data_IF_286033042830
#
_entry.id   IF_286033042830
#
_cell.length_a   1.000
_cell.length_b   1.000
_cell.length_c   1.000
_cell.angle_alpha   90.00
_cell.angle_beta   90.00
_cell.angle_gamma   90.00
#
_symmetry.space_group_name_H-M   'P 1'
#
loop_
_entity.id
_entity.type
_entity.pdbx_description
1 polymer ?
#
# COMPACT_ATOMS: atom_id res chain seq x y z
N UNK A 1 -9.72 -6.76 33.62
CA UNK A 1 -9.02 -7.83 34.52
C UNK A 1 -9.82 -9.39 33.60
N UNK A 2 -11.23 -9.76 33.39
CA UNK A 2 -11.58 -10.10 31.93
C UNK A 2 -11.44 -10.13 31.03
N UNK A 3 -11.04 -8.51 30.63
CA UNK A 3 -11.02 -8.57 29.28
C UNK A 3 -9.87 -8.97 28.82
N UNK A 4 -8.47 -8.96 29.78
CA UNK A 4 -7.11 -9.72 29.30
C UNK A 4 -7.33 -10.86 29.34
N UNK A 5 -7.81 -11.32 30.47
CA UNK A 5 -7.64 -12.71 30.54
C UNK A 5 -7.98 -13.28 29.37
N UNK A 6 -9.37 -12.60 28.83
CA UNK A 6 -10.06 -13.44 27.26
C UNK A 6 -9.03 -13.07 26.38
N UNK A 7 -8.49 -12.31 26.15
CA UNK A 7 -7.34 -12.20 24.92
C UNK A 7 -6.18 -12.98 25.19
N UNK A 8 -5.59 -13.06 26.01
CA UNK A 8 -4.23 -14.18 26.49
C UNK A 8 -5.06 -15.40 26.39
N UNK A 9 -6.41 -16.16 26.74
CA UNK A 9 -7.10 -17.58 26.31
C UNK A 9 -6.90 -17.69 24.96
N UNK A 10 -6.72 -16.66 23.87
CA UNK A 10 -6.96 -16.76 22.67
C UNK A 10 -5.27 -16.95 21.85
N UNK A 11 -4.57 -16.62 22.48
CA UNK A 11 -3.14 -16.72 22.44
C UNK A 11 -2.26 -17.66 22.44
N UNK A 12 -2.49 -18.49 23.39
CA UNK A 12 -1.92 -19.35 24.01
C UNK A 12 -2.06 -20.47 23.64
N UNK A 13 -1.43 -21.54 22.67
CA UNK A 13 -1.75 -22.99 21.93
C UNK A 13 -1.16 -23.63 23.45
N UNK A 14 -2.43 -24.97 23.64
CA UNK A 14 -2.06 -25.34 24.84
C UNK A 14 -1.23 -26.41 24.80
N UNK A 15 -0.19 -26.30 25.95
CA UNK A 15 1.06 -26.97 25.90
C UNK A 15 1.73 -26.83 26.95
N UNK A 16 1.20 -27.97 27.54
CA UNK A 16 1.44 -28.57 29.15
C UNK A 16 2.36 -28.20 29.39
N UNK A 17 3.81 -27.31 30.16
CA UNK A 17 4.37 -27.61 31.09
C UNK A 17 4.80 -27.93 32.52
N UNK A 18 5.55 -28.63 32.94
CA UNK A 18 4.66 -29.38 34.47
C UNK A 18 5.45 -28.20 35.29
N UNK A 19 5.57 -28.32 36.78
CA UNK A 19 6.17 -27.73 37.71
C UNK A 19 7.38 -27.74 37.88
N UNK A 20 8.35 -27.05 37.75
CA UNK A 20 10.06 -27.11 38.57
C UNK A 20 9.82 -26.01 39.21
N UNK A 21 10.52 -26.51 40.50
CA UNK A 21 10.43 -25.43 41.94
C UNK A 21 11.91 -24.23 40.92
N UNK A 22 11.79 -23.17 40.92
CA UNK A 22 12.79 -22.48 41.40
C UNK A 22 12.95 -21.57 42.48
N UNK A 23 13.93 -21.34 42.83
CA UNK A 23 14.59 -20.57 44.37
C UNK A 23 14.44 -19.00 44.64
N UNK A 24 13.85 -19.07 45.48
CA UNK A 24 14.17 -17.29 46.01
C UNK A 24 15.18 -16.94 45.81
N UNK A 25 15.82 -16.24 45.61
CA UNK A 25 16.58 -15.37 45.94
C UNK A 25 16.40 -13.68 46.04
N UNK A 26 16.10 -12.92 47.04
CA UNK A 26 15.86 -11.82 47.39
C UNK A 26 16.51 -10.75 47.06
N UNK A 27 16.71 -9.86 45.98
CA UNK A 27 17.38 -8.88 46.07
C UNK A 27 16.36 -7.17 45.75
N UNK A 28 16.54 -6.58 46.58
CA UNK A 28 15.90 -5.57 46.64
C UNK A 28 16.19 -4.57 45.61
N UNK A 29 14.89 -4.99 44.65
CA UNK A 29 14.64 -3.59 43.51
C UNK A 29 13.26 -3.37 43.58
N UNK A 30 12.99 -1.69 43.51
CA UNK A 30 11.74 -1.40 43.16
C UNK A 30 10.92 -2.56 42.01
N UNK A 31 9.46 -2.92 42.61
CA UNK A 31 9.23 -3.65 41.60
C UNK A 31 8.84 -2.51 40.16
N UNK A 32 9.75 -2.93 39.13
CA UNK A 32 9.38 -2.75 38.24
C UNK A 32 7.75 -3.79 38.01
N UNK A 33 6.93 -2.98 37.32
CA UNK A 33 5.79 -3.56 37.31
C UNK A 33 5.79 -4.73 35.93
N UNK A 34 5.78 -6.03 35.90
CA UNK A 34 5.65 -6.75 35.06
C UNK A 34 4.56 -6.78 34.08
N UNK A 35 5.43 -6.61 33.05
CA UNK A 35 4.67 -6.33 31.67
C UNK A 35 3.48 -7.10 31.46
N UNK A 36 3.64 -8.13 31.93
CA UNK A 36 2.22 -9.10 32.28
C UNK A 36 2.46 -9.83 33.58
N UNK A 37 1.52 -9.62 34.46
CA UNK A 37 2.15 -9.95 35.82
C UNK A 37 1.81 -11.02 35.58
N UNK A 38 2.45 -12.06 36.54
CA UNK A 38 3.04 -13.50 36.78
C UNK A 38 3.98 -14.05 35.65
N UNK A 39 3.94 -13.12 34.50
CA UNK A 39 5.06 -14.19 33.00
C UNK A 39 6.24 -12.77 33.50
N UNK A 40 6.91 -13.96 33.47
CA UNK A 40 9.07 -13.39 33.09
C UNK A 40 8.67 -12.46 31.48
N UNK A 41 9.54 -11.31 31.63
CA UNK A 41 9.50 -10.08 30.75
C UNK A 41 9.78 -10.85 29.38
N UNK A 42 10.65 -11.67 28.97
CA UNK A 42 10.82 -12.43 27.79
C UNK A 42 9.29 -13.51 27.18
N UNK A 43 9.14 -14.11 28.36
CA UNK A 43 7.25 -14.74 27.54
C UNK A 43 6.84 -13.29 27.41
N UNK A 44 6.22 -12.73 28.33
CA UNK A 44 5.47 -11.41 28.40
C UNK A 44 5.66 -10.65 26.78
N UNK A 45 6.92 -10.70 26.21
CA UNK A 45 7.10 -10.14 25.05
C UNK A 45 6.38 -10.92 24.07
N UNK A 46 6.96 -12.29 24.31
CA UNK A 46 6.87 -13.04 23.30
C UNK A 46 5.38 -13.56 22.71
N UNK A 47 4.43 -13.39 23.70
CA UNK A 47 2.81 -13.52 23.90
C UNK A 47 2.64 -12.00 23.10
N UNK A 48 3.10 -10.79 23.27
CA UNK A 48 3.20 -9.72 22.37
C UNK A 48 3.24 -9.72 21.11
N UNK A 49 4.23 -10.04 20.80
CA UNK A 49 4.66 -10.26 19.41
C UNK A 49 3.64 -11.20 18.69
N UNK A 50 2.72 -11.22 19.39
CA UNK A 50 2.00 -12.14 18.76
C UNK A 50 0.90 -11.70 18.22
N UNK A 51 0.39 -10.78 18.52
CA UNK A 51 -1.27 -10.09 19.00
C UNK A 51 -1.08 -9.51 17.58
N UNK A 52 -2.25 -9.64 16.58
CA UNK A 52 -3.20 -9.32 15.17
C UNK A 52 -2.47 -7.86 15.12
N UNK A 53 -2.21 -7.19 13.94
CA UNK A 53 -2.21 -5.70 13.84
C UNK A 53 -3.30 -4.89 14.22
N UNK A 54 -4.67 -5.93 14.03
CA UNK A 54 -6.15 -4.90 14.22
C UNK A 54 -6.19 -5.31 15.68
N UNK A 55 -5.42 -5.72 16.60
CA UNK A 55 -6.02 -5.79 17.86
C UNK A 55 -4.63 -4.62 18.71
N UNK A 56 -4.03 -3.99 17.70
CA UNK A 56 -2.36 -2.80 18.42
C UNK A 56 -3.67 -1.87 19.05
N UNK A 57 -4.38 -1.35 18.13
CA UNK A 57 -4.82 -0.27 18.86
C UNK A 57 -5.59 -0.29 20.23
N UNK A 58 -5.95 -1.73 20.07
CA UNK A 58 -7.08 -1.84 21.56
C UNK A 58 -5.49 -2.37 22.57
N UNK A 59 -4.72 -3.24 22.24
CA UNK A 59 -3.32 -3.82 23.29
C UNK A 59 -2.91 -2.48 23.93
N UNK A 60 -2.39 -1.41 22.87
CA UNK A 60 -1.64 -0.31 23.29
C UNK A 60 -2.59 0.64 24.30
N UNK A 61 -3.72 0.48 24.89
CA UNK A 61 -4.67 1.43 25.96
C UNK A 61 -4.85 0.30 26.55
N UNK A 62 -4.51 -1.08 26.80
CA UNK A 62 -4.39 -1.84 28.15
C UNK A 62 -3.85 -1.07 29.67
N UNK A 63 -2.55 -0.87 28.86
CA UNK A 63 -1.36 0.00 30.03
C UNK A 63 -0.31 1.08 29.24
N UNK A 64 0.49 1.59 30.48
CA UNK A 64 1.12 2.59 29.95
C UNK A 64 2.37 1.59 29.11
N UNK A 65 2.79 0.55 29.66
CA UNK A 65 4.18 -0.48 29.24
C UNK A 65 3.91 -1.50 28.22
N UNK A 66 2.31 -2.09 28.36
CA UNK A 66 1.83 -2.59 26.97
C UNK A 66 2.36 -1.45 25.92
N UNK A 67 1.56 -0.16 25.97
CA UNK A 67 1.51 0.96 24.61
C UNK A 67 3.45 1.00 24.51
N UNK A 68 3.74 1.45 25.42
CA UNK A 68 5.74 1.66 25.30
C UNK A 68 6.50 0.58 24.69
N UNK A 69 6.05 -0.80 25.33
CA UNK A 69 6.18 -2.18 24.03
C UNK A 69 5.77 -2.14 22.49
N UNK A 70 4.49 -1.92 22.06
CA UNK A 70 4.03 -2.22 21.01
C UNK A 70 4.61 -1.36 20.07
N UNK A 71 5.00 0.40 20.72
CA UNK A 71 5.34 0.97 19.93
C UNK A 71 6.75 1.18 19.66
N UNK A 72 7.48 0.25 20.37
CA UNK A 72 9.05 0.15 20.24
C UNK A 72 9.86 -0.17 18.81
N UNK A 73 10.67 -0.13 18.72
CA UNK A 73 11.33 -0.18 17.36
C UNK A 73 12.06 -1.61 17.33
N UNK A 74 11.72 -2.56 18.61
CA UNK A 74 12.45 -3.73 18.95
C UNK A 74 10.99 -4.19 18.45
N UNK A 75 9.96 -4.20 19.11
CA UNK A 75 8.73 -4.71 18.60
C UNK A 75 8.48 -5.09 16.98
N UNK A 76 8.08 -4.32 16.54
CA UNK A 76 8.49 -4.70 15.02
C UNK A 76 9.65 -5.30 14.37
N UNK A 77 10.46 -5.55 14.71
CA UNK A 77 11.76 -5.90 14.41
C UNK A 77 11.75 -7.67 15.06
N UNK A 78 11.55 -7.77 15.99
CA UNK A 78 11.04 -8.89 16.89
C UNK A 78 9.92 -9.73 15.99
N UNK A 79 8.93 -9.19 15.22
CA UNK A 79 7.90 -9.46 14.86
C UNK A 79 8.73 -10.16 13.59
N UNK A 80 9.19 -9.17 12.81
CA UNK A 80 9.72 -9.90 11.27
C UNK A 80 10.79 -11.09 11.72
N UNK A 81 11.58 -10.68 12.71
CA UNK A 81 12.66 -12.14 13.42
C UNK A 81 11.71 -12.70 13.32
N UNK A 82 10.93 -13.43 14.09
CA UNK A 82 10.33 -14.55 14.20
C UNK A 82 8.84 -15.13 12.82
N UNK A 83 8.88 -13.88 12.18
CA UNK A 83 8.05 -14.26 11.13
C UNK A 83 6.68 -14.08 10.87
N UNK A 84 6.18 -12.96 12.24
CA UNK A 84 4.88 -12.86 12.48
C UNK A 84 4.67 -11.44 11.62
N UNK A 85 5.25 -11.00 11.35
CA UNK A 85 5.35 -9.23 10.22
C UNK A 85 4.56 -10.42 8.81
N UNK A 86 3.24 -10.07 8.51
CA UNK A 86 2.69 -10.36 7.02
C UNK A 86 2.44 -9.19 6.06
N UNK A 87 2.71 -9.66 4.61
CA UNK A 87 2.63 -9.02 3.46
C UNK A 87 1.39 -8.32 3.96
N UNK A 88 0.85 -7.54 3.40
CA UNK A 88 -0.68 -7.08 3.10
C UNK A 88 -0.28 -5.71 1.93
N UNK A 89 -1.84 -6.38 1.25
CA UNK A 89 -1.81 -5.32 -0.05
C UNK A 89 -2.99 -4.44 0.67
N UNK A 90 -2.71 -3.12 0.81
CA UNK A 90 -3.41 -2.19 1.35
C UNK A 90 -4.09 -1.61 -0.26
N UNK A 91 -5.68 -1.53 -0.69
CA UNK A 91 -6.30 -1.05 -1.83
C UNK A 91 -7.29 -0.04 -1.65
N UNK A 92 -7.64 0.87 -2.11
CA UNK A 92 -8.24 2.09 -2.44
C UNK A 92 -9.18 1.05 -3.62
N UNK A 93 -10.79 0.61 -2.90
CA UNK A 93 -11.87 0.13 -3.58
C UNK A 93 -13.11 0.90 -3.55
N UNK A 94 -13.58 0.37 -4.72
CA UNK A 94 -15.07 0.85 -4.28
C UNK A 94 -15.79 0.28 -4.06
N UNK A 95 -16.53 0.48 -3.11
CA UNK A 95 -17.97 -0.05 -2.61
C UNK A 95 -18.86 -0.46 -3.84
N UNK A 96 -18.85 -1.85 -3.68
CA UNK A 96 -20.24 -2.94 -4.42
C UNK A 96 -21.41 -1.80 -4.09
N UNK A 97 -21.98 -1.64 -4.75
CA UNK A 97 -23.92 -0.99 -4.97
C UNK A 97 -24.42 -2.31 -4.29
N UNK A 98 -25.04 -2.20 -3.20
CA UNK A 98 -25.89 -2.74 -2.75
C UNK A 98 -27.46 -2.78 -3.18
N UNK A 99 -27.60 -3.46 -4.85
CA UNK A 99 -28.49 -3.78 -5.46
C UNK A 99 -30.08 -3.98 -3.85
N UNK A 100 -30.24 -3.12 -3.66
CA UNK A 100 -31.93 -3.49 -2.80
C UNK A 100 -32.73 -4.01 -3.87
N UNK A 101 -32.83 -5.57 -3.65
CA UNK A 101 -33.66 -5.91 -4.18
C UNK A 101 -35.05 -5.43 -4.54
N UNK A 102 -35.50 -4.78 -5.21
CA UNK A 102 -36.71 -4.38 -5.64
C UNK A 102 -37.36 -4.99 -6.95
N UNK A 103 -38.47 -5.19 -7.18
CA UNK A 103 -38.99 -5.93 -8.32
C UNK A 103 -38.30 -5.12 -9.63
N UNK A 104 -38.15 -6.52 -10.38
CA UNK A 104 -37.00 -6.01 -11.36
C UNK A 104 -37.98 -5.33 -12.41
N UNK A 105 -36.85 -3.83 -12.81
CA UNK A 105 -37.69 -2.97 -13.86
C UNK A 105 -35.93 -3.37 -14.86
N UNK A 106 -36.35 -3.73 -15.98
CA UNK A 106 -35.56 -4.05 -17.03
C UNK A 106 -35.34 -2.40 -17.04
N UNK A 107 -34.17 -1.95 -17.18
CA UNK A 107 -33.81 -1.09 -17.97
C UNK A 107 -32.49 -1.31 -18.93
N UNK A 108 -32.14 -0.93 -20.13
CA UNK A 108 -31.84 -1.13 -21.14
C UNK A 108 -30.38 -0.57 -20.96
N UNK A 109 -29.20 -0.93 -21.56
CA UNK A 109 -27.78 -0.54 -21.17
C UNK A 109 -27.71 -0.13 -22.88
N UNK A 110 -27.97 1.54 -22.38
CA UNK A 110 -26.83 2.33 -23.28
C UNK A 110 -26.68 3.55 -22.68
N UNK A 111 -25.81 3.96 -23.13
CA UNK A 111 -24.73 5.15 -23.32
C UNK A 111 -25.69 6.60 -22.78
N UNK A 112 -25.12 7.17 -21.37
CA UNK A 112 -25.15 8.41 -21.35
C UNK A 112 -24.07 8.85 -20.48
N UNK A 113 -22.74 9.20 -21.18
CA UNK A 113 -21.96 10.62 -20.29
C UNK A 113 -22.95 11.68 -20.89
N UNK A 114 -23.45 12.24 -20.32
CA UNK A 114 -24.00 13.43 -19.77
C UNK A 114 -25.01 13.72 -18.80
N UNK A 115 -25.06 14.57 -17.66
CA UNK A 115 -25.75 14.81 -16.72
C UNK A 115 -26.75 13.80 -16.09
N UNK A 116 -26.62 14.44 -14.82
CA UNK A 116 -27.38 13.26 -13.73
C UNK A 116 -26.60 12.96 -12.93
N UNK A 117 -26.87 13.24 -11.09
CA UNK A 117 -25.71 12.75 -10.27
C UNK A 117 -26.93 11.40 -9.98
N UNK A 118 -26.00 10.20 -10.28
CA UNK A 118 -26.62 8.44 -9.39
C UNK A 118 -25.44 9.19 -8.45
N UNK A 119 -25.70 8.31 -7.73
CA UNK A 119 -24.62 8.47 -6.39
C UNK A 119 -23.25 8.02 -7.17
N UNK A 120 -22.53 8.97 -6.37
CA UNK A 120 -21.11 8.63 -7.00
C UNK A 120 -20.42 7.56 -5.53
N UNK A 121 -19.47 6.72 -6.99
CA UNK A 121 -19.20 5.24 -5.96
C UNK A 121 -18.07 5.60 -5.05
N UNK A 122 -18.63 5.27 -3.49
CA UNK A 122 -17.88 5.64 -2.45
C UNK A 122 -16.75 4.83 -2.64
N UNK A 123 -15.34 4.62 -1.55
CA UNK A 123 -14.07 4.42 -2.00
C UNK A 123 -13.73 4.31 -0.58
N UNK A 124 -13.23 3.22 -0.08
CA UNK A 124 -12.52 2.74 1.09
C UNK A 124 -11.30 1.84 0.85
N UNK A 125 -10.90 1.92 2.12
CA UNK A 125 -9.34 1.34 2.05
C UNK A 125 -9.43 -0.06 2.64
N UNK A 126 -9.25 -0.82 1.95
CA UNK A 126 -9.38 -2.59 1.68
C UNK A 126 -8.12 -3.22 2.18
N UNK A 127 -8.05 -3.86 3.09
CA UNK A 127 -6.86 -4.64 3.30
C UNK A 127 -6.73 -6.17 2.63
N UNK A 128 -5.92 -6.65 2.22
CA UNK A 128 -6.05 -8.06 1.78
C UNK A 128 -4.62 -8.82 2.02
N UNK A 129 -4.21 -9.67 3.27
CA UNK A 129 -3.32 -10.94 3.25
C UNK A 129 -3.41 -11.82 2.00
N UNK A 130 -2.25 -11.64 0.87
CA UNK A 130 -2.86 -12.48 -0.06
C UNK A 130 -2.05 -13.64 0.20
N UNK A 131 -1.23 -13.91 1.24
CA UNK A 131 -0.93 -15.48 2.04
C UNK A 131 -2.39 -16.55 2.50
N UNK A 132 -2.56 -15.52 3.50
CA UNK A 132 -3.48 -16.20 4.07
C UNK A 132 -5.30 -16.45 3.34
N UNK A 133 -5.53 -15.33 2.43
CA UNK A 133 -6.36 -14.89 1.83
C UNK A 133 -7.02 -14.26 2.49
N UNK A 134 -7.36 -13.19 3.70
CA UNK A 134 -7.63 -12.92 4.63
C UNK A 134 -7.97 -11.24 4.03
N UNK A 135 -9.17 -10.91 4.30
CA UNK A 135 -9.87 -9.03 3.69
C UNK A 135 -10.27 -8.82 4.92
N UNK A 136 -9.93 -6.90 5.26
CA UNK A 136 -10.20 -6.59 6.17
C UNK A 136 -10.62 -5.31 5.52
N UNK A 137 -11.57 -4.36 6.01
CA UNK A 137 -12.03 -2.89 5.88
C UNK A 137 -11.26 -2.05 6.75
N UNK A 138 -10.44 -0.67 6.79
CA UNK A 138 -10.22 0.20 7.59
C UNK A 138 -11.51 1.01 7.73
N UNK A 139 -11.36 1.49 9.10
CA UNK A 139 -12.50 2.46 9.35
C UNK A 139 -12.52 3.47 8.11
N UNK A 140 -13.53 4.11 7.99
CA UNK A 140 -14.01 5.07 7.00
C UNK A 140 -13.16 6.23 7.01
N UNK A 141 -12.99 7.11 6.09
CA UNK A 141 -12.67 9.01 6.48
C UNK A 141 -12.97 9.63 7.52
N UNK A 142 -12.27 10.65 8.35
CA UNK A 142 -13.36 11.39 8.75
C UNK A 142 -13.74 12.81 7.44
N UNK A 143 -15.14 12.63 7.94
CA UNK A 143 -15.93 13.71 6.98
C UNK A 143 -16.72 13.22 6.27
N UNK A 144 -17.49 14.23 5.98
CA UNK A 144 -18.86 14.08 5.52
C UNK A 144 -19.22 13.05 4.45
N UNK A 145 -18.58 13.19 3.54
CA UNK A 145 -18.56 11.62 2.47
C UNK A 145 -18.20 10.09 2.71
N UNK A 146 -17.55 10.05 3.71
CA UNK A 146 -16.38 9.09 4.50
C UNK A 146 -15.73 8.47 3.20
N UNK A 147 -15.98 8.77 2.22
CA UNK A 147 -15.17 8.24 0.97
C UNK A 147 -13.79 8.94 1.32
N UNK A 148 -12.96 7.62 0.38
CA UNK A 148 -11.45 8.49 -0.51
C UNK A 148 -11.95 9.06 -1.65
N UNK A 149 -11.15 9.50 -2.01
CA UNK A 149 -10.87 10.56 -3.28
C UNK A 149 -10.96 9.87 -4.42
N UNK A 150 -11.41 10.19 -5.19
CA UNK A 150 -11.44 9.54 -6.72
C UNK A 150 -9.72 9.43 -6.97
N UNK A 151 -9.10 8.63 -8.38
CA UNK A 151 -7.72 8.26 -8.45
C UNK A 151 -6.94 8.62 -7.80
N UNK A 152 -6.99 9.20 -6.60
CA UNK A 152 -5.73 9.32 -5.20
C UNK A 152 -4.75 7.78 -5.56
N UNK A 153 -3.40 8.45 -4.94
CA UNK A 153 -2.31 7.69 -4.31
C UNK A 153 -2.38 7.40 -3.44
N UNK A 154 -1.63 6.27 -3.19
CA UNK A 154 -1.35 5.56 -1.71
C UNK A 154 -0.23 5.06 -1.89
N UNK A 155 0.46 5.46 -0.49
CA UNK A 155 1.74 4.78 -0.60
C UNK A 155 1.65 4.14 1.20
N UNK A 156 2.61 3.11 1.44
CA UNK A 156 3.15 2.56 2.56
C UNK A 156 4.18 2.91 3.31
N UNK A 157 4.06 3.22 4.33
CA UNK A 157 5.46 4.13 5.00
C UNK A 157 5.88 3.21 6.19
N UNK A 158 6.76 2.62 6.48
CA UNK A 158 7.65 2.08 7.27
C UNK A 158 8.43 3.18 8.04
N UNK A 159 7.87 3.43 9.24
CA UNK A 159 8.04 4.82 10.16
C UNK A 159 9.88 4.62 10.32
N UNK A 160 10.46 4.02 9.76
CA UNK A 160 12.03 3.60 9.97
C UNK A 160 13.10 3.18 11.62
N UNK A 161 13.46 3.82 12.41
CA UNK A 161 13.91 3.69 13.70
C UNK A 161 12.71 3.60 14.90
N UNK A 162 11.10 3.97 14.11
CA UNK A 162 9.97 4.04 15.33
C UNK A 162 9.30 3.12 14.75
N UNK A 163 9.42 2.02 13.31
CA UNK A 163 8.65 0.75 13.54
C UNK A 163 7.62 0.99 13.46
N UNK A 164 7.02 1.94 13.43
CA UNK A 164 5.44 3.00 13.04
C UNK A 164 4.95 2.54 11.33
N UNK A 165 4.37 1.78 11.12
CA UNK A 165 3.06 1.67 10.05
C UNK A 165 2.02 2.54 9.16
N UNK A 166 2.43 3.47 8.36
CA UNK A 166 1.33 4.01 8.14
C UNK A 166 0.45 3.86 6.48
N UNK A 167 -0.51 4.21 6.50
CA UNK A 167 -0.46 4.50 4.94
C UNK A 167 -0.76 6.01 4.50
N UNK A 168 -0.38 6.39 3.70
CA UNK A 168 -0.37 7.90 3.18
C UNK A 168 -1.25 7.97 1.73
N UNK A 169 -2.31 8.56 1.93
CA UNK A 169 -3.67 9.04 0.65
C UNK A 169 -3.03 10.18 0.21
N UNK A 170 -2.70 10.89 -0.83
CA UNK A 170 -2.53 12.27 -0.88
C UNK A 170 -3.07 12.02 -2.41
N UNK A 171 -3.46 13.33 -2.58
CA UNK A 171 -4.63 13.81 -3.81
C UNK A 171 -5.96 13.14 -4.33
N UNK A 172 -6.27 13.72 -5.14
CA UNK A 172 -7.06 12.71 -6.48
C UNK A 172 -8.34 13.98 -6.45
N UNK A 173 -9.64 13.14 -6.76
CA UNK A 173 -10.37 13.90 -6.90
C UNK A 173 -11.51 13.70 -5.75
N UNK A 174 -12.34 15.30 -5.42
CA UNK A 174 -13.29 14.85 -4.90
C UNK A 174 -14.93 14.45 -5.36
N UNK A 175 -15.15 13.63 -4.31
CA UNK A 175 -16.44 12.58 -5.19
C UNK A 175 -17.45 13.47 -5.54
N UNK A 176 -17.87 14.43 -4.85
CA UNK A 176 -19.21 15.57 -4.89
C UNK A 176 -18.83 16.39 -5.90
N UNK A 177 -17.33 17.08 -5.85
CA UNK A 177 -17.20 18.20 -6.74
C UNK A 177 -16.71 18.24 -8.08
N UNK A 178 -16.16 16.83 -7.94
CA UNK A 178 -15.44 16.45 -9.64
C UNK A 178 -14.34 17.37 -9.67
N UNK A 179 -13.46 17.94 -8.37
CA UNK A 179 -12.18 18.99 -8.72
C UNK A 179 -10.86 18.37 -7.93
N UNK A 180 -10.11 18.45 -8.60
CA UNK A 180 -8.49 18.04 -7.88
C UNK A 180 -8.84 18.35 -6.68
N UNK A 181 -8.02 17.34 -5.50
CA UNK A 181 -7.62 18.13 -4.13
C UNK A 181 -6.57 17.63 -4.03
N UNK A 182 -5.84 18.31 -3.15
CA UNK A 182 -4.60 18.53 -2.46
C UNK A 182 -4.27 18.20 -1.05
N UNK A 183 -5.35 17.42 -0.75
CA UNK A 183 -5.94 16.67 0.43
C UNK A 183 -4.87 15.76 0.70
N UNK A 184 -4.50 15.24 1.54
CA UNK A 184 -3.63 14.67 2.44
C UNK A 184 -4.39 13.41 3.74
N UNK A 185 -4.38 12.21 3.90
CA UNK A 185 -5.09 11.26 4.77
C UNK A 185 -3.82 10.52 5.36
N UNK A 186 -3.73 10.34 6.36
CA UNK A 186 -2.80 9.34 6.99
C UNK A 186 -3.00 8.16 8.16
N UNK A 187 -3.44 6.71 7.60
CA UNK A 187 -3.74 6.20 9.37
C UNK A 187 -2.89 5.30 9.74
N UNK A 188 -2.64 5.35 11.22
CA UNK A 188 -1.92 4.81 11.93
C UNK A 188 -2.35 3.56 12.15
N UNK A 189 -1.10 2.54 11.89
CA UNK A 189 -1.89 1.07 12.44
C UNK A 189 -1.73 1.15 13.52
N UNK A 190 -1.03 1.75 14.55
CA UNK A 190 -0.82 1.55 16.11
C UNK A 190 -2.19 2.42 16.78
N UNK A 191 -2.88 3.11 15.84
CA UNK A 191 -3.25 3.51 16.49
C UNK A 191 -5.33 3.28 16.53
N UNK A 192 -4.94 2.69 15.02
CA UNK A 192 -6.25 2.25 14.19
C UNK A 192 -6.85 3.43 13.76
N UNK A 193 -6.27 4.35 13.37
CA UNK A 193 -7.34 5.79 13.13
C UNK A 193 -6.41 6.44 11.86
N UNK A 194 -7.59 7.31 11.46
CA UNK A 194 -6.98 8.33 10.59
C UNK A 194 -6.82 9.75 10.59
N UNK A 195 -6.09 10.25 10.72
CA UNK A 195 -5.92 11.89 10.60
C UNK A 195 -5.65 13.11 9.17
N UNK A 196 -5.97 13.69 9.16
CA UNK A 196 -5.97 14.98 8.11
C UNK A 196 -4.33 15.41 8.16
N UNK A 197 -3.70 14.88 6.76
CA UNK A 197 -2.42 15.74 6.92
C UNK A 197 -2.48 16.88 6.07
N UNK A 198 -0.96 17.55 6.40
CA UNK A 198 -0.68 19.17 5.84
C UNK A 198 -1.39 18.77 4.30
N UNK A 199 -2.04 20.04 3.91
CA UNK A 199 -2.05 19.63 2.53
C UNK A 199 -1.38 19.52 1.50
N UNK A 200 -1.05 19.31 0.11
CA UNK A 200 -0.35 19.09 -0.73
C UNK A 200 -0.01 20.20 -1.89
N UNK A 201 1.10 21.30 -1.04
CA UNK A 201 1.72 22.47 -1.55
C UNK A 201 1.92 22.29 -3.51
N UNK A 202 1.88 23.86 -3.87
CA UNK A 202 1.71 24.11 -5.26
C UNK A 202 0.12 23.67 -6.10
N UNK A 203 0.05 23.43 -7.12
CA UNK A 203 -1.06 23.10 -8.22
C UNK A 203 -1.69 22.05 -7.65
N UNK A 204 -3.01 22.05 -7.57
CA UNK A 204 -3.68 20.83 -7.38
C UNK A 204 -3.39 19.97 -8.67
N UNK A 205 -2.93 18.99 -8.64
CA UNK A 205 -2.28 18.29 -9.53
C UNK A 205 -3.24 16.75 -9.37
N UNK A 206 -3.05 15.78 -10.63
CA UNK A 206 -3.44 14.66 -11.08
C UNK A 206 -2.60 13.91 -11.56
N UNK A 207 -3.15 12.41 -10.96
CA UNK A 207 -2.19 11.19 -11.92
C UNK A 207 -0.65 11.43 -11.53
N UNK A 208 0.17 11.86 -10.76
CA UNK A 208 1.55 12.09 -10.72
C UNK A 208 1.65 10.74 -10.27
N UNK A 209 3.50 10.53 -10.32
CA UNK A 209 3.79 9.32 -9.73
C UNK A 209 4.16 9.63 -7.97
N UNK A 210 3.81 8.62 -7.18
CA UNK A 210 4.02 8.26 -5.80
C UNK A 210 4.87 6.94 -5.20
N UNK A 211 5.45 6.92 -4.45
CA UNK A 211 6.68 6.23 -3.82
C UNK A 211 6.87 6.23 -2.26
N UNK A 212 6.89 5.20 -1.34
CA UNK A 212 7.80 5.95 -0.30
C UNK A 212 8.80 5.41 -0.44
N UNK A 213 10.24 5.90 0.09
CA UNK A 213 11.36 5.66 0.48
C UNK A 213 11.60 6.08 1.74
N UNK A 214 11.89 5.07 2.27
CA UNK A 214 11.82 4.81 4.12
C UNK A 214 10.94 5.82 4.77
N UNK A 215 10.61 6.42 5.73
CA UNK A 215 9.60 7.36 6.27
C UNK A 215 8.92 8.48 5.11
N UNK A 216 9.41 8.59 3.72
CA UNK A 216 8.83 9.73 3.69
C UNK A 216 8.10 9.51 2.06
N UNK A 217 7.24 10.18 1.97
CA UNK A 217 6.64 9.82 0.92
C UNK A 217 6.76 10.84 -0.57
N UNK A 218 7.01 9.99 -1.30
CA UNK A 218 7.70 11.29 -2.54
C UNK A 218 6.26 11.54 -3.79
N UNK A 219 6.12 12.57 -4.14
CA UNK A 219 5.32 12.91 -5.20
C UNK A 219 6.06 13.82 -6.45
N UNK A 220 5.90 13.11 -8.23
CA UNK A 220 6.34 13.95 -8.89
C UNK A 220 5.63 13.96 -10.00
N UNK A 221 5.57 15.26 -10.78
CA UNK A 221 4.68 15.17 -12.32
C UNK A 221 3.35 14.91 -12.04
N UNK A 222 2.34 14.34 -12.72
CA UNK A 222 0.94 14.81 -12.69
C UNK A 222 0.60 15.70 -13.95
N UNK A 223 -0.36 16.19 -13.99
CA UNK A 223 -0.55 17.50 -14.55
C UNK A 223 -1.32 18.32 -13.85
N UNK A 224 -1.44 19.79 -14.08
CA UNK A 224 -2.29 21.01 -12.94
C UNK A 224 -4.02 20.67 -13.68
N UNK A 225 -4.76 21.61 -13.30
CA UNK A 225 -5.68 22.11 -13.23
C UNK A 225 -6.10 22.39 -15.27
N UNK A 226 -5.13 22.82 -15.97
CA UNK A 226 -5.64 23.47 -16.89
C UNK A 226 -4.78 22.51 -18.24
N UNK A 227 -4.64 20.74 -17.52
CA UNK A 227 -4.10 19.79 -18.11
C UNK A 227 -1.95 19.90 -18.78
N UNK A 228 -1.64 20.90 -18.09
CA UNK A 228 -0.27 21.10 -18.33
C UNK A 228 0.67 19.80 -17.70
N UNK A 229 1.58 18.97 -17.88
CA UNK A 229 2.56 17.83 -17.71
C UNK A 229 3.85 18.76 -16.54
N UNK A 230 3.39 18.46 -15.55
CA UNK A 230 4.56 18.89 -14.50
C UNK A 230 5.84 18.35 -14.42
N UNK A 231 6.70 18.75 -14.44
CA UNK A 231 7.93 18.55 -13.56
C UNK A 231 8.74 18.50 -12.25
N UNK A 232 7.67 18.91 -11.37
CA UNK A 232 7.52 19.66 -10.16
C UNK A 232 7.54 18.46 -8.66
N UNK A 233 8.50 18.35 -7.85
CA UNK A 233 8.52 17.01 -6.92
C UNK A 233 8.51 17.42 -5.93
N UNK A 234 7.75 16.85 -5.09
CA UNK A 234 7.46 17.09 -3.43
C UNK A 234 8.06 15.96 -2.53
N UNK A 235 8.54 16.22 -1.10
CA UNK A 235 8.34 15.40 -0.47
C UNK A 235 7.55 15.43 0.71
N UNK A 236 6.87 14.54 1.36
CA UNK A 236 6.34 14.78 2.60
C UNK A 236 6.63 13.47 3.30
N UNK A 237 6.45 14.28 4.66
CA UNK A 237 7.01 13.57 5.92
C UNK A 237 5.81 13.34 6.67
N UNK A 238 5.87 12.16 6.44
CA UNK A 238 4.42 11.90 7.69
C UNK A 238 3.88 11.97 9.73
N UNK A 239 5.50 11.73 10.06
CA UNK A 239 5.60 11.84 11.15
C UNK A 239 5.67 13.29 11.66
N UNK A 240 6.49 14.51 10.64
CA UNK A 240 6.05 16.30 11.62
C UNK A 240 4.92 16.84 10.25
N UNK A 241 4.14 15.81 9.84
CA UNK A 241 3.09 16.57 9.05
C UNK A 241 3.76 17.81 8.31
N UNK A 242 4.91 17.61 7.69
CA UNK A 242 5.26 18.39 6.71
C UNK A 242 5.68 18.33 5.07
N UNK A 243 6.10 18.83 4.21
CA UNK A 243 5.87 19.48 2.68
C UNK A 243 7.39 19.96 2.70
N UNK A 244 8.22 19.55 1.74
CA UNK A 244 9.36 19.81 1.37
C UNK A 244 9.50 19.36 -0.13
N UNK A 245 9.76 21.35 -0.76
CA UNK A 245 9.69 21.05 -2.39
C UNK A 245 10.91 20.38 -2.32
N UNK A 246 10.84 19.88 -3.27
CA UNK A 246 12.18 18.81 -4.23
C UNK A 246 12.86 19.73 -5.63
N UNK A 247 14.03 19.64 -5.99
CA UNK A 247 14.72 19.85 -7.69
C UNK A 247 12.90 19.65 -8.26
N UNK A 248 13.34 20.64 -9.19
CA UNK A 248 12.23 20.18 -10.93
C UNK A 248 13.42 18.46 -11.28
N UNK A 249 12.07 17.64 -12.22
CA UNK A 249 13.13 16.76 -12.91
C UNK A 249 13.21 17.53 -14.09
N UNK A 250 14.20 16.98 -14.62
CA UNK A 250 14.77 17.14 -16.34
C UNK A 250 13.33 17.48 -17.50
N UNK A 251 12.37 16.83 -16.87
CA UNK A 251 11.03 16.45 -17.83
C UNK A 251 10.02 16.84 -17.56
N UNK A 252 8.87 17.04 -17.95
CA UNK A 252 7.67 16.92 -17.51
C UNK A 252 7.11 15.90 -17.75
N UNK A 253 6.80 14.89 -16.57
CA UNK A 253 5.80 14.21 -17.41
C UNK A 253 4.37 13.76 -16.51
N UNK A 254 3.11 13.59 -17.58
CA UNK A 254 1.77 13.25 -16.90
C UNK A 254 1.63 11.59 -16.85
N UNK A 255 0.75 11.26 -16.16
CA UNK A 255 0.60 10.07 -15.96
C UNK A 255 1.69 8.74 -15.14
N UNK A 256 2.82 9.80 -14.73
CA UNK A 256 4.01 8.70 -14.78
C UNK A 256 3.81 7.93 -13.35
N UNK A 257 4.85 6.96 -13.23
CA UNK A 257 4.53 5.83 -11.86
C UNK A 257 5.76 5.62 -11.22
N UNK A 258 5.82 6.45 -9.96
CA UNK A 258 6.42 6.25 -8.90
C UNK A 258 6.89 4.77 -8.83
N UNK A 259 8.27 4.90 -8.32
CA UNK A 259 8.95 3.51 -7.23
C UNK A 259 9.90 3.82 -6.44
N UNK A 260 9.83 3.05 -6.00
CA UNK A 260 11.36 2.73 -5.06
C UNK A 260 12.17 1.22 -5.34
N UNK A 261 13.39 1.56 -5.75
CA UNK A 261 14.65 1.06 -5.98
C UNK A 261 15.84 1.70 -5.60
N UNK A 262 16.26 0.40 -4.84
CA UNK A 262 18.01 0.78 -3.80
C UNK A 262 17.83 2.39 -3.49
N UNK A 263 16.45 2.24 -2.67
CA UNK A 263 16.57 3.20 -1.77
C UNK A 263 16.17 5.02 -2.74
N UNK A 264 16.19 4.96 -3.95
CA UNK A 264 15.83 6.19 -4.35
C UNK A 264 14.29 6.41 -4.83
N UNK A 265 13.92 7.27 -5.23
CA UNK A 265 12.52 7.44 -5.65
C UNK A 265 12.82 7.84 -7.28
N UNK A 266 11.43 6.53 -8.07
CA UNK A 266 11.79 6.25 -9.57
C UNK A 266 11.01 7.25 -10.03
N UNK A 267 11.13 7.46 -11.10
CA UNK A 267 9.82 8.27 -11.85
C UNK A 267 9.92 7.47 -13.53
N UNK A 268 9.15 6.72 -13.54
CA UNK A 268 8.71 5.84 -14.76
C UNK A 268 7.66 6.38 -15.70
N UNK A 269 8.42 6.70 -16.65
CA UNK A 269 7.67 7.23 -17.90
C UNK A 269 6.84 8.42 -18.07
N UNK A 270 5.46 8.26 -18.07
CA UNK A 270 4.78 9.05 -18.54
C UNK A 270 5.07 10.01 -19.39
N UNK A 271 4.81 11.48 -19.95
CA UNK A 271 4.64 11.70 -21.24
C UNK A 271 4.43 13.81 -20.97
N UNK A 272 5.50 14.41 -21.72
CA UNK A 272 4.64 16.12 -21.83
C UNK A 272 3.49 16.63 -22.32
N UNK A 273 3.30 17.62 -21.99
CA UNK A 273 1.74 18.01 -22.60
C UNK A 273 1.68 18.23 -23.64
N UNK A 274 2.65 18.01 -25.35
CA UNK A 274 2.50 18.11 -26.35
C UNK A 274 2.70 16.98 -27.08
N UNK A 275 2.59 15.77 -26.31
CA UNK A 275 2.72 14.65 -26.36
C UNK A 275 1.85 13.53 -26.00
N UNK A 276 0.72 14.21 -25.50
CA UNK A 276 -0.35 13.47 -24.45
C UNK A 276 -0.91 12.38 -24.93
N UNK A 277 -0.76 11.66 -24.27
CA UNK A 277 -1.06 9.78 -24.46
C UNK A 277 0.55 8.93 -25.08
N UNK A 278 1.25 9.86 -25.34
CA UNK A 278 2.73 9.07 -25.81
C UNK A 278 3.64 8.82 -24.58
N UNK A 279 3.67 7.83 -24.34
CA UNK A 279 4.22 7.27 -23.14
C UNK A 279 6.11 7.47 -23.48
N UNK A 280 6.68 8.15 -22.86
CA UNK A 280 7.87 7.82 -22.81
C UNK A 280 8.63 6.42 -22.19
N UNK A 281 9.24 6.03 -22.44
CA UNK A 281 10.11 4.50 -21.93
C UNK A 281 11.67 5.10 -21.18
N UNK A 282 11.53 6.60 -20.74
CA UNK A 282 12.68 6.85 -20.28
C UNK A 282 12.35 7.18 -18.32
N UNK A 283 13.08 7.06 -17.51
CA UNK A 283 13.30 6.89 -16.17
C UNK A 283 14.09 8.12 -15.25
N UNK A 284 13.55 8.98 -14.33
CA UNK A 284 14.25 9.65 -13.63
C UNK A 284 13.93 8.94 -12.25
N UNK A 285 15.59 9.07 -11.77
CA UNK A 285 15.44 8.61 -10.41
C UNK A 285 16.31 9.91 -9.17
N UNK A 286 15.37 10.25 -8.09
CA UNK A 286 15.83 10.91 -7.17
C UNK A 286 16.29 10.15 -6.31
N UNK A 287 17.28 10.75 -5.65
CA UNK A 287 18.15 10.04 -4.86
C UNK A 287 18.00 11.15 -3.56
N UNK A 288 17.84 10.32 -2.41
CA UNK A 288 17.21 11.17 -0.78
C UNK A 288 18.94 11.44 -0.56
N UNK A 289 20.04 10.71 -0.86
CA UNK A 289 21.25 10.57 0.20
C UNK A 289 21.49 12.05 -0.43
N UNK A 290 21.97 12.43 -1.69
CA UNK A 290 22.31 13.59 -2.48
C UNK A 290 21.29 14.95 -2.18
N UNK A 291 19.96 14.55 -2.39
CA UNK A 291 19.31 15.67 -2.67
C UNK A 291 19.15 15.82 -4.16
N UNK A 292 19.93 14.68 -4.94
CA UNK A 292 19.60 15.59 -6.40
C UNK A 292 18.76 14.18 -7.18
N UNK A 293 18.58 14.78 -8.51
CA UNK A 293 17.92 13.75 -9.60
C UNK A 293 18.96 13.20 -9.80
N UNK A 294 18.82 12.20 -10.65
CA UNK A 294 19.62 11.50 -11.35
C UNK A 294 20.00 11.89 -12.45
N UNK A 295 20.76 11.77 -13.90
CA UNK A 295 20.32 11.59 -15.23
C UNK A 295 19.38 10.77 -15.89
N UNK A 296 18.41 11.52 -16.79
CA UNK A 296 17.47 11.20 -17.16
C UNK A 296 18.08 9.41 -18.29
N UNK A 297 17.74 8.31 -18.14
CA UNK A 297 17.99 6.70 -18.50
C UNK A 297 16.96 6.94 -19.36
N UNK A 298 16.93 6.31 -20.76
CA UNK A 298 16.33 5.80 -21.64
C UNK A 298 16.42 4.54 -21.61
N UNK A 299 15.31 3.95 -22.24
CA UNK A 299 14.73 2.60 -22.39
C UNK A 299 14.57 1.77 -21.57
N UNK A 300 14.26 1.93 -20.22
CA UNK A 300 13.78 1.63 -18.84
C UNK A 300 12.54 0.36 -19.58
N UNK A 301 11.48 1.20 -20.33
CA UNK A 301 10.31 1.01 -21.13
C UNK A 301 10.39 1.06 -22.18
N UNK A 302 9.62 0.18 -23.50
CA UNK A 302 9.48 0.86 -24.90
C UNK A 302 8.61 2.27 -24.63
N UNK A 303 9.14 2.72 -25.87
CA UNK A 303 7.95 4.14 -26.14
C UNK A 303 6.85 3.26 -26.18
N UNK A 304 5.64 4.58 -25.64
CA UNK A 304 4.20 3.96 -25.81
C UNK A 304 3.64 3.22 -24.99
N UNK A 305 4.62 2.13 -23.63
CA UNK A 305 4.71 1.30 -23.10
C UNK A 305 4.30 2.23 -21.58
N UNK A 306 2.35 2.65 -21.43
CA UNK A 306 1.90 2.89 -19.90
C UNK A 306 2.51 2.30 -19.21
N UNK A 307 2.72 2.63 -17.97
CA UNK A 307 4.23 2.83 -16.50
C UNK A 307 2.70 2.07 -15.84
N UNK A 308 1.60 2.43 -15.60
CA UNK A 308 0.71 2.18 -14.89
C UNK A 308 0.42 0.88 -14.09
N UNK A 309 1.06 0.09 -14.46
CA UNK A 309 1.09 -1.22 -13.68
C UNK A 309 2.83 -1.83 -13.24
N UNK A 310 3.64 -1.11 -13.72
CA UNK A 310 5.01 -0.89 -13.23
C UNK A 310 5.08 -1.04 -11.59
N UNK A 311 5.86 -2.08 -10.91
CA UNK A 311 6.10 -2.42 -9.55
C UNK A 311 7.21 -3.29 -9.22
N UNK A 312 7.46 -2.88 -7.93
CA UNK A 312 8.76 -3.72 -7.62
C UNK A 312 8.30 -4.42 -6.11
N UNK A 313 9.34 -5.33 -5.76
CA UNK A 313 9.37 -5.31 -4.19
C UNK A 313 10.03 -4.84 -3.46
N UNK A 314 9.78 -4.47 -2.14
CA UNK A 314 10.58 -4.05 -1.43
C UNK A 314 12.10 -4.66 -1.03
N UNK A 315 13.12 -4.04 -1.49
CA UNK A 315 14.59 -4.49 -1.30
C UNK A 315 14.89 -4.85 -2.38
N UNK A 316 14.03 -5.42 -3.70
CA UNK A 316 14.52 -5.90 -4.78
C UNK A 316 14.73 -4.58 -5.80
N UNK A 317 15.32 -5.27 -7.07
CA UNK A 317 15.74 -4.61 -7.90
C UNK A 317 14.98 -4.89 -9.40
N UNK A 318 14.53 -6.13 -9.35
CA UNK A 318 13.42 -6.76 -10.17
C UNK A 318 12.35 -5.92 -10.66
N UNK A 319 11.86 -4.94 -11.44
CA UNK A 319 10.97 -4.45 -12.15
C UNK A 319 9.75 -5.38 -12.93
N UNK A 320 8.45 -5.46 -12.40
CA UNK A 320 7.92 -6.67 -12.72
C UNK A 320 6.65 -5.24 -13.79
N UNK A 321 6.00 -5.66 -14.67
CA UNK A 321 5.37 -4.74 -15.59
C UNK A 321 4.06 -5.85 -16.55
N UNK A 322 2.81 -5.06 -16.61
CA UNK A 322 2.01 -5.93 -17.03
C UNK A 322 1.63 -5.90 -18.68
N UNK A 323 2.05 -6.86 -19.56
CA UNK A 323 2.15 -6.00 -20.88
C UNK A 323 1.54 -7.36 -22.16
N UNK A 324 0.78 -7.17 -22.73
CA UNK A 324 0.24 -7.97 -23.95
C UNK A 324 -1.23 -9.33 -23.11
N UNK A 325 -1.34 -8.48 -21.76
CA UNK A 325 -1.79 -9.75 -20.90
C UNK A 325 -1.15 -10.51 -20.48
N UNK A 326 0.40 -10.51 -20.23
CA UNK A 326 1.75 -11.03 -19.99
C UNK A 326 2.05 -10.11 -18.61
N UNK A 327 2.63 -10.60 -17.70
CA UNK A 327 3.73 -10.11 -16.78
C UNK A 327 4.65 -10.66 -17.10
N UNK A 328 5.82 -9.38 -17.59
CA UNK A 328 7.12 -9.89 -17.85
C UNK A 328 8.07 -8.90 -16.74
N UNK A 329 9.31 -9.32 -16.95
CA UNK A 329 9.85 -8.83 -15.02
C UNK A 329 11.15 -7.97 -16.38
N UNK A 330 11.84 -7.42 -15.71
CA UNK A 330 13.47 -7.06 -16.10
C UNK A 330 14.57 -6.97 -15.20
N UNK A 331 15.07 -7.66 -14.69
CA UNK A 331 16.43 -7.81 -13.28
C UNK A 331 16.92 -6.49 -13.61
N UNK A 332 17.57 -6.09 -12.58
CA UNK A 332 18.12 -4.93 -11.83
C UNK A 332 19.65 -4.95 -11.89
N UNK A 333 20.42 -4.40 -12.19
CA UNK A 333 21.95 -4.25 -12.61
C UNK A 333 22.44 -4.95 -13.68
N UNK A 334 21.77 -6.31 -14.86
CA UNK A 334 22.63 -6.20 -16.01
C UNK A 334 21.87 -5.26 -17.11
N UNK A 335 23.34 -4.44 -17.44
CA UNK A 335 22.98 -3.51 -18.06
C UNK A 335 22.49 -3.81 -19.87
N UNK A 336 22.00 -5.08 -20.25
CA UNK A 336 21.98 -5.82 -21.53
C UNK A 336 20.52 -6.77 -21.06
N UNK A 337 20.10 -7.12 -19.68
CA UNK A 337 19.05 -7.70 -19.63
C UNK A 337 18.01 -7.16 -20.32
N UNK A 338 17.23 -7.95 -21.15
CA UNK A 338 15.85 -7.45 -21.87
C UNK A 338 14.69 -8.00 -21.15
N UNK A 339 13.48 -7.56 -21.15
CA UNK A 339 11.89 -7.72 -20.31
C UNK A 339 12.20 -9.39 -20.84
N UNK A 340 12.15 -10.28 -19.96
CA UNK A 340 11.30 -11.61 -20.11
C UNK A 340 9.97 -11.83 -19.55
N UNK A 341 9.15 -12.81 -20.63
CA UNK A 341 7.84 -13.08 -19.61
C UNK A 341 7.74 -13.91 -18.69
N UNK A 342 7.26 -14.13 -17.45
CA UNK A 342 6.99 -14.64 -16.51
C UNK A 342 6.10 -15.92 -16.66
N UNK A 343 4.33 -15.16 -16.96
CA UNK A 343 3.43 -15.87 -16.89
C UNK A 343 2.32 -15.15 -17.68
N UNK A 344 1.52 -15.78 -18.24
CA UNK A 344 0.39 -15.22 -19.18
C UNK A 344 -0.21 -14.68 -17.75
N UNK A 345 -1.24 -13.76 -17.82
CA UNK A 345 -2.01 -13.66 -16.77
C UNK A 345 -3.53 -14.32 -17.03
N UNK A 346 -4.38 -14.94 -15.74
CA UNK A 346 -5.58 -15.55 -16.13
C UNK A 346 -6.78 -14.53 -17.00
N UNK A 347 -7.01 -15.08 -17.65
CA UNK A 347 -8.22 -14.49 -18.62
C UNK A 347 -9.10 -13.47 -17.85
N UNK A 348 -9.64 -13.91 -16.59
CA UNK A 348 -10.53 -12.92 -16.06
C UNK A 348 -9.95 -11.88 -15.00
N UNK A 349 -8.50 -11.84 -15.14
CA UNK A 349 -7.77 -10.34 -14.72
C UNK A 349 -7.03 -9.94 -15.80
N UNK A 350 -7.24 -10.31 -17.35
CA UNK A 350 -6.21 -9.21 -18.06
C UNK A 350 -6.46 -7.86 -18.06
N UNK A 351 -7.84 -7.35 -17.70
CA UNK A 351 -8.28 -6.09 -17.75
C UNK A 351 -7.26 -5.67 -15.94
N UNK A 352 -6.12 -5.78 -15.84
CA UNK A 352 -5.43 -5.25 -15.07
C UNK A 352 -5.57 -4.04 -14.29
N UNK A 353 -6.32 -4.01 -12.97
CA UNK A 353 -6.30 -2.31 -12.29
C UNK A 353 -5.23 -1.99 -11.72
N UNK A 354 -4.63 -2.80 -11.06
CA UNK A 354 -3.04 -2.72 -10.56
C UNK A 354 -2.52 -3.96 -9.93
N UNK A 355 -0.82 -3.90 -10.31
CA UNK A 355 0.32 -5.01 -9.92
C UNK A 355 0.94 -4.22 -8.97
N UNK A 356 0.88 -5.26 -8.01
CA UNK A 356 1.91 -4.94 -6.53
C UNK A 356 3.05 -6.44 -6.77
N UNK A 357 4.38 -6.29 -6.38
CA UNK A 357 4.99 -7.34 -6.26
C UNK A 357 5.62 -7.17 -4.90
N UNK A 358 5.38 -8.14 -3.81
CA UNK A 358 5.78 -8.65 -2.62
C UNK A 358 6.87 -9.21 -2.45
N UNK A 359 7.87 -9.68 -1.22
CA UNK A 359 8.57 -10.21 -1.37
C UNK A 359 8.75 -11.85 -1.29
N UNK A 360 9.53 -12.34 -1.17
CA UNK A 360 9.48 -14.00 -1.45
C UNK A 360 9.17 -14.44 -3.09
N UNK A 361 9.62 -13.11 -4.42
CA UNK A 361 9.31 -13.75 -5.66
C UNK A 361 7.68 -13.82 -5.93
N UNK A 362 6.88 -13.43 -5.37
CA UNK A 362 5.57 -13.29 -5.70
C UNK A 362 4.75 -12.05 -5.93
N UNK A 363 4.23 -11.88 -6.99
CA UNK A 363 2.96 -10.37 -7.20
C UNK A 363 1.74 -11.28 -7.37
N UNK A 364 1.09 -9.66 -7.28
CA UNK A 364 -0.46 -9.82 -6.53
C UNK A 364 -1.09 -9.09 -7.88
N UNK A 365 -1.61 -9.53 -9.01
CA UNK A 365 -2.44 -8.73 -9.76
C UNK A 365 -3.84 -8.80 -9.57
N UNK A 366 -4.46 -7.43 -9.32
CA UNK A 366 -5.71 -7.47 -8.99
C UNK A 366 -6.73 -6.79 -10.42
N UNK A 367 -7.77 -7.20 -11.35
CA UNK A 367 -8.28 -7.33 -12.51
C UNK A 367 -9.30 -8.01 -13.12
N UNK A 368 -9.88 -7.51 -13.91
CA UNK A 368 -11.09 -8.26 -14.24
C UNK A 368 -11.03 -8.73 -15.98
N UNK A 369 -12.00 -9.38 -15.98
CA UNK A 369 -11.92 -10.32 -17.19
C UNK A 369 -12.58 -9.12 -18.77
N UNK A 370 -13.07 -8.27 -17.94
CA UNK A 370 -13.27 -6.92 -19.05
C UNK A 370 -13.73 -5.57 -18.02
N UNK A 371 -13.57 -4.58 -19.06
CA UNK A 371 -13.92 -3.48 -18.21
C UNK A 371 -15.12 -2.97 -17.51
N UNK A 372 -15.09 -2.91 -16.31
CA UNK A 372 -16.37 -2.79 -15.31
C UNK A 372 -16.61 -4.05 -14.97
N UNK A 373 -15.93 -5.11 -15.02
CA UNK A 373 -16.35 -6.29 -14.70
C UNK A 373 -15.62 -6.81 -13.03
N UNK A 374 -16.33 -7.52 -12.58
CA UNK A 374 -15.84 -7.98 -10.94
C UNK A 374 -14.91 -8.18 -10.78
N UNK A 375 -13.79 -7.57 -10.00
CA UNK A 375 -12.44 -7.55 -9.63
C UNK A 375 -11.95 -8.75 -9.29
N UNK A 376 -11.38 -9.95 -9.87
CA UNK A 376 -10.50 -10.87 -8.97
C UNK A 376 -9.03 -10.55 -9.04
N UNK A 377 -8.45 -11.68 -7.61
CA UNK A 377 -7.35 -11.46 -7.27
C UNK A 377 -6.84 -12.29 -7.41
N UNK A 378 -5.14 -12.41 -8.08
CA UNK A 378 -3.94 -13.52 -8.24
C UNK A 378 -2.74 -13.24 -7.92
N UNK A 379 -2.16 -14.64 -7.33
CA UNK A 379 -0.92 -14.26 -6.54
C UNK A 379 -0.37 -15.35 -7.60
N UNK A 380 0.69 -14.16 -8.34
CA UNK A 380 1.90 -15.62 -9.26
C UNK A 380 3.23 -15.63 -7.78
N UNK A 381 3.30 -16.73 -8.01
CA UNK A 381 4.38 -17.32 -7.02
C UNK A 381 5.85 -17.53 -8.34
N UNK A 382 6.92 -16.71 -8.52
CA UNK A 382 7.74 -16.44 -9.20
C UNK A 382 9.38 -17.22 -8.52
N UNK A 383 8.99 -18.30 -8.17
CA UNK A 383 9.99 -18.64 -7.12
C UNK A 383 11.48 -19.51 -7.89
N UNK A 384 12.66 -18.75 -8.24
CA UNK A 384 13.88 -19.27 -8.70
C UNK A 384 13.84 -21.04 -8.52
N UNK A 385 14.14 -21.09 -10.25
CA UNK A 385 14.08 -23.03 -10.39
C UNK A 385 12.69 -23.81 -10.02
N UNK A 386 11.54 -23.13 -9.73
CA UNK A 386 10.58 -23.75 -10.07
C UNK A 386 9.49 -22.72 -11.22
N UNK A 387 8.68 -23.25 -12.30
CA UNK A 387 8.24 -22.97 -12.81
C UNK A 387 6.90 -22.02 -12.67
N UNK A 388 6.67 -20.56 -12.80
CA UNK A 388 5.47 -19.90 -12.21
C UNK A 388 4.48 -20.47 -12.24
N UNK A 389 3.48 -20.45 -10.99
CA UNK A 389 2.48 -20.90 -11.00
C UNK A 389 1.67 -19.65 -10.25
N UNK A 390 0.09 -19.67 -10.43
CA UNK A 390 -0.84 -18.81 -10.22
C UNK A 390 -1.51 -19.29 -8.70
N UNK A 391 -2.34 -18.78 -8.30
CA UNK A 391 -3.12 -18.72 -7.17
C UNK A 391 -4.08 -17.66 -7.15
N UNK A 392 -5.14 -18.05 -6.66
CA UNK A 392 -6.52 -17.19 -7.27
C UNK A 392 -6.83 -16.62 -5.25
N UNK A 393 -6.57 -15.64 -4.79
CA UNK A 393 -7.26 -15.30 -3.59
C UNK A 393 -8.71 -15.40 -3.93
N UNK A 394 -9.78 -16.12 -2.78
CA UNK A 394 -11.10 -16.12 -3.20
C UNK A 394 -11.45 -14.48 -2.25
N UNK A 395 -12.65 -14.14 -3.07
CA UNK A 395 -12.64 -12.74 -2.83
C UNK A 395 -14.23 -12.91 -2.41
N UNK A 396 -14.62 -12.33 -1.05
CA UNK A 396 -15.99 -12.15 -0.95
C UNK A 396 -16.86 -10.84 -1.49
N UNK A 397 -18.10 -11.17 -1.77
CA UNK A 397 -18.89 -10.20 -2.78
C UNK A 397 -18.62 -8.99 -2.94
N UNK A 398 -18.72 -8.37 -1.18
CA UNK A 398 -18.20 -7.10 -0.95
C UNK A 398 -16.86 -6.18 -0.78
N UNK A 399 -15.87 -7.23 -1.42
CA UNK A 399 -14.88 -6.76 -2.00
C UNK A 399 -14.29 -7.26 -3.67
N UNK A 400 -15.58 -7.22 -4.25
CA UNK A 400 -15.55 -7.33 -5.71
C UNK A 400 -15.21 -6.04 -6.40
N UNK A 401 -15.55 -4.66 -5.57
CA UNK A 401 -15.23 -3.24 -6.51
C UNK A 401 -14.01 -3.44 -7.02
N UNK A 402 -14.21 -2.31 -8.20
CA UNK A 402 -13.05 -1.58 -9.16
C UNK A 402 -11.55 -1.08 -7.89
N UNK A 403 -10.67 -1.86 -8.04
CA UNK A 403 -9.56 -0.79 -7.68
C UNK A 403 -8.77 -0.07 -8.41
N UNK A 404 -8.49 1.19 -7.68
CA UNK A 404 -8.11 2.35 -8.07
C UNK A 404 -6.58 2.74 -7.99
N UNK A 405 -5.74 2.27 -6.76
CA UNK A 405 -4.85 2.40 -6.36
C UNK A 405 -4.42 0.88 -5.34
N UNK A 406 -3.13 1.06 -5.45
CA UNK A 406 -2.76 0.10 -4.35
C UNK A 406 -1.17 -0.04 -3.86
N UNK A 407 -1.07 -0.35 -2.75
CA UNK A 407 0.40 -0.10 -2.29
C UNK A 407 0.63 -1.46 -1.23
N UNK A 408 2.17 -1.82 -1.48
CA UNK A 408 2.31 -2.94 -0.13
C UNK A 408 2.58 -2.83 1.29
N UNK A 409 2.28 -3.48 2.04
CA UNK A 409 3.00 -2.76 3.37
C UNK A 409 3.49 -4.15 3.73
N UNK A 410 4.23 -4.27 4.90
CA UNK A 410 4.39 -5.05 6.13
C UNK A 410 3.97 -5.01 7.22
N UNK A 411 3.22 -5.79 8.10
CA UNK A 411 2.50 -5.79 9.27
C UNK A 411 2.45 -6.51 10.30
#
# INVERSE_FOLDING_TARGET
ANQVLSLLAQIIPHSTVGPSQVSLMSSCFAPMSDLITGLPEEVARECLIRVGFDQLPTVRRISRQWKEEVESPDYSRLRRAEGLARPVLAMVQAQPEHVEQGPAQKHSSASSAANGGGPANKYRMVLLDPVEGRWATLPVLPGPTGSLPLFCQVAAVDGGAQGRKRLVVVGGWDPESWAPTDSVYVYDFLTGAWRRGAPMPGPRRSFFATAAVGATVYVAGGHDEEKNALRSALAYHPECDAWTVLPDMAEERDEPRGLCVGGKFLVVGGYPTPAQGRFAGSVEAFDPATWTWCPVQEGLLEDGVCPRTCCVAPGAERVYILRDGNLVARDGGASSAGWRTVASVPEDARTASTVSAIPGGRVVVVGSGCHGGDQTVYTLHDEAGKPASWSRAPAPPEFSGHVQAACFLEI
#
